data_IF_917918133821
#
_entry.id   IF_917918133821
#
_cell.length_a   1.000
_cell.length_b   1.000
_cell.length_c   1.000
_cell.angle_alpha   90.00
_cell.angle_beta   90.00
_cell.angle_gamma   90.00
#
_symmetry.space_group_name_H-M   'P 1'
#
loop_
_entity.id
_entity.type
_entity.pdbx_description
1 polymer ?
#
# COMPACT_ATOMS: atom_id res chain seq x y z
N UNK A 1 51.29 17.51 -75.62
CA UNK A 1 50.09 16.33 -75.55
C UNK A 1 50.52 15.76 -74.31
N UNK A 2 49.91 15.97 -73.41
CA UNK A 2 50.09 14.58 -72.09
C UNK A 2 48.27 15.32 -71.64
N UNK A 3 47.87 14.59 -71.40
CA UNK A 3 46.39 14.51 -71.02
C UNK A 3 46.40 14.10 -69.63
N UNK A 4 45.57 14.93 -68.63
CA UNK A 4 45.56 14.91 -67.02
C UNK A 4 44.63 13.84 -66.91
N UNK A 5 44.57 12.48 -65.91
CA UNK A 5 43.41 11.98 -65.37
C UNK A 5 42.96 12.81 -64.38
N UNK A 6 42.08 12.89 -64.03
CA UNK A 6 41.01 13.54 -62.71
C UNK A 6 40.59 12.33 -62.01
N UNK A 7 41.13 12.03 -60.94
CA UNK A 7 40.93 11.38 -59.89
C UNK A 7 39.63 11.81 -59.51
N UNK A 8 38.31 10.85 -59.31
CA UNK A 8 37.30 11.61 -58.18
C UNK A 8 37.29 10.82 -57.13
N UNK A 9 37.11 11.42 -56.14
CA UNK A 9 37.20 10.79 -54.51
C UNK A 9 36.12 10.42 -54.21
N UNK A 10 35.47 9.35 -53.94
CA UNK A 10 33.92 8.83 -53.94
C UNK A 10 34.55 9.14 -52.51
N UNK A 11 33.14 9.88 -51.56
CA UNK A 11 33.04 10.11 -50.70
C UNK A 11 32.18 9.60 -49.80
N UNK A 12 32.13 7.68 -48.82
CA UNK A 12 31.62 7.61 -48.48
C UNK A 12 31.35 8.08 -47.25
N UNK A 13 29.66 8.60 -47.17
CA UNK A 13 29.35 8.74 -46.09
C UNK A 13 28.60 7.93 -45.25
N UNK A 14 29.32 6.82 -43.94
CA UNK A 14 28.62 5.79 -43.28
C UNK A 14 27.62 7.01 -42.05
N UNK A 15 26.54 6.54 -42.65
CA UNK A 15 25.59 7.08 -41.51
C UNK A 15 25.36 5.87 -40.37
N UNK A 16 25.68 6.50 -39.15
CA UNK A 16 25.46 5.32 -37.75
C UNK A 16 24.48 5.86 -37.17
N UNK A 17 23.52 5.06 -37.67
CA UNK A 17 22.30 5.43 -36.97
C UNK A 17 22.19 4.80 -35.60
N UNK A 18 21.80 5.22 -34.78
CA UNK A 18 21.89 5.33 -33.50
C UNK A 18 20.80 5.05 -33.09
N UNK A 19 19.71 3.49 -33.26
CA UNK A 19 18.62 3.14 -32.37
C UNK A 19 18.75 3.43 -31.14
N UNK A 20 18.16 4.77 -30.24
CA UNK A 20 17.81 4.96 -29.18
C UNK A 20 16.52 3.73 -29.05
N UNK A 21 16.77 2.65 -27.90
CA UNK A 21 16.02 1.59 -27.64
C UNK A 21 15.22 2.22 -26.04
N UNK A 22 14.18 2.64 -26.62
CA UNK A 22 13.44 3.39 -25.23
C UNK A 22 12.63 2.14 -24.85
N UNK A 23 13.18 1.59 -24.03
CA UNK A 23 12.53 0.82 -22.82
C UNK A 23 11.44 1.60 -21.73
N UNK A 24 10.44 0.92 -22.42
CA UNK A 24 8.38 1.67 -21.82
C UNK A 24 9.05 0.77 -20.72
N UNK A 25 9.55 1.20 -19.43
CA UNK A 25 9.26 0.83 -18.10
C UNK A 25 7.52 0.46 -18.10
N UNK A 26 6.83 -0.83 -18.11
CA UNK A 26 5.80 -1.55 -18.04
C UNK A 26 5.38 -0.87 -16.47
N UNK A 27 4.53 0.32 -16.35
CA UNK A 27 4.18 0.25 -14.93
C UNK A 27 3.65 -1.38 -14.64
N UNK A 28 4.09 -1.35 -13.74
CA UNK A 28 2.70 -3.13 -13.10
C UNK A 28 1.64 -2.62 -12.77
N UNK A 29 0.65 -3.24 -13.20
CA UNK A 29 -1.05 -2.50 -12.20
C UNK A 29 -0.54 -3.50 -11.13
N UNK A 30 -1.13 -2.51 -10.12
CA UNK A 30 -1.25 -3.28 -8.59
C UNK A 30 -2.50 -4.40 -9.18
N UNK A 31 -1.97 -5.45 -8.61
CA UNK A 31 -2.92 -6.70 -8.23
C UNK A 31 -3.15 -6.88 -7.37
N UNK A 32 -5.57 -6.22 -7.01
CA UNK A 32 -5.97 -6.02 -6.08
C UNK A 32 -6.45 -7.65 -5.96
N UNK A 33 -7.03 -8.46 -4.87
CA UNK A 33 -7.67 -9.40 -4.07
C UNK A 33 -8.39 -9.16 -2.97
N UNK A 34 -9.81 -9.13 -3.02
CA UNK A 34 -10.51 -8.91 -2.04
C UNK A 34 -10.01 -10.30 -0.89
N UNK A 35 -10.20 -9.67 0.11
CA UNK A 35 -9.50 -11.02 1.27
C UNK A 35 -10.53 -10.57 2.47
N UNK A 36 -11.48 -11.73 2.78
CA UNK A 36 -12.34 -11.46 3.45
C UNK A 36 -12.60 -12.44 4.90
N UNK A 37 -13.11 -12.50 5.90
CA UNK A 37 -12.52 -13.13 7.16
C UNK A 37 -14.13 -13.78 7.37
N UNK A 38 -14.34 -15.19 7.22
CA UNK A 38 -15.77 -15.41 7.10
C UNK A 38 -16.50 -15.64 8.46
N UNK A 39 -16.09 -15.75 9.55
CA UNK A 39 -16.35 -15.81 11.08
C UNK A 39 -16.86 -14.56 11.45
N UNK A 40 -16.66 -13.39 10.62
CA UNK A 40 -17.18 -11.63 10.76
C UNK A 40 -17.93 -11.18 10.32
N UNK A 41 -17.31 -11.94 9.13
CA UNK A 41 -18.18 -11.02 7.66
C UNK A 41 -17.81 -9.71 7.00
N UNK A 42 -16.30 -9.65 7.68
CA UNK A 42 -15.16 -8.56 7.03
C UNK A 42 -14.92 -8.88 5.85
N UNK A 43 -14.41 -8.05 5.02
CA UNK A 43 -13.99 -7.75 4.16
C UNK A 43 -12.77 -6.79 3.76
N UNK A 44 -12.06 -6.94 2.81
CA UNK A 44 -11.09 -5.76 2.20
C UNK A 44 -10.11 -6.13 1.30
N UNK A 45 -10.05 -4.99 -0.14
CA UNK A 45 -9.11 -4.97 -1.04
C UNK A 45 -7.53 -5.31 -0.42
N UNK A 46 -7.04 -5.97 -0.86
CA UNK A 46 -5.31 -6.33 -0.59
C UNK A 46 -4.71 -6.04 -1.24
N UNK A 47 -3.51 -5.19 -2.05
CA UNK A 47 -2.70 -5.41 -3.29
C UNK A 47 -1.60 -6.25 -3.45
N UNK A 48 -2.08 -7.57 -3.34
CA UNK A 48 -1.01 -9.02 -3.50
C UNK A 48 0.23 -8.48 -4.10
N UNK A 49 0.56 -7.59 -5.49
CA UNK A 49 1.76 -7.54 -5.83
C UNK A 49 2.44 -6.58 -4.84
N UNK A 50 1.73 -6.08 -4.00
CA UNK A 50 3.00 -5.23 -3.18
C UNK A 50 2.82 -5.91 -1.48
N UNK A 51 2.25 -6.47 -1.10
CA UNK A 51 1.76 -7.35 0.08
C UNK A 51 2.26 -8.68 -0.12
N UNK A 52 3.15 -9.20 -0.44
CA UNK A 52 3.37 -10.52 -1.24
C UNK A 52 3.76 -11.59 -0.04
N UNK A 53 3.98 -11.61 1.29
CA UNK A 53 4.37 -12.17 2.26
C UNK A 53 3.52 -12.33 3.37
N UNK A 54 3.11 -13.81 3.84
CA UNK A 54 2.15 -13.56 4.90
C UNK A 54 3.10 -13.29 6.30
N UNK A 55 2.85 -12.73 7.23
CA UNK A 55 2.93 -12.26 8.46
C UNK A 55 2.65 -13.29 9.51
N UNK A 56 2.84 -12.69 10.65
CA UNK A 56 1.96 -13.52 11.65
C UNK A 56 0.76 -13.67 11.88
N UNK A 57 0.18 -14.16 12.63
CA UNK A 57 -1.43 -14.19 12.61
C UNK A 57 -1.95 -13.22 13.77
N UNK A 58 -2.84 -12.36 13.60
CA UNK A 58 -2.76 -11.14 14.86
C UNK A 58 -4.04 -11.82 15.27
N UNK A 59 -4.22 -11.06 16.63
CA UNK A 59 -5.09 -11.41 17.62
C UNK A 59 -6.62 -10.92 16.91
N UNK A 60 -7.55 -12.35 17.40
CA UNK A 60 -8.70 -12.67 17.03
C UNK A 60 -8.61 -12.99 15.41
N UNK A 61 -9.24 -12.97 14.60
CA UNK A 61 -10.02 -13.27 12.98
C UNK A 61 -8.73 -12.38 12.35
N UNK A 62 -8.27 -12.96 11.45
CA UNK A 62 -7.65 -12.48 10.02
C UNK A 62 -6.19 -12.73 10.24
N UNK A 63 -5.48 -12.24 9.30
CA UNK A 63 -4.19 -12.29 8.56
C UNK A 63 -3.13 -11.05 8.74
N UNK A 64 -2.27 -11.27 8.91
CA UNK A 64 -1.08 -10.02 8.60
C UNK A 64 -0.04 -10.59 7.14
N UNK A 65 0.39 -9.43 6.32
CA UNK A 65 1.08 -9.14 5.18
C UNK A 65 1.85 -8.47 5.13
N UNK A 66 3.64 -8.91 4.72
CA UNK A 66 4.43 -7.75 4.39
C UNK A 66 4.72 -7.61 3.36
N UNK A 67 5.68 -6.49 2.76
CA UNK A 67 6.43 -6.34 1.65
C UNK A 67 7.43 -7.74 1.55
N UNK A 68 8.12 -7.67 0.34
CA UNK A 68 9.35 -8.93 0.22
C UNK A 68 10.23 -7.78 0.87
N UNK A 69 10.46 -6.61 0.90
CA UNK A 69 11.77 -6.34 1.62
C UNK A 69 11.32 -5.80 3.60
N UNK A 70 10.26 -6.37 4.01
CA UNK A 70 9.82 -5.94 4.72
C UNK A 70 9.67 -4.94 5.54
N UNK A 71 9.52 -3.75 4.92
CA UNK A 71 9.68 -2.51 5.15
C UNK A 71 8.73 -2.04 5.40
N UNK A 72 7.21 -2.98 4.70
CA UNK A 72 6.00 -2.57 5.17
C UNK A 72 5.11 -3.51 5.51
N UNK A 73 4.47 -3.22 6.44
CA UNK A 73 3.17 -4.19 6.86
C UNK A 73 1.57 -3.52 6.53
N UNK A 74 0.71 -5.03 6.63
CA UNK A 74 -0.42 -4.93 6.25
C UNK A 74 -1.10 -5.85 7.56
N UNK A 75 -2.41 -5.50 8.53
CA UNK A 75 -2.82 -5.92 9.53
C UNK A 75 -4.19 -6.16 8.97
N UNK A 76 -4.67 -7.09 8.85
CA UNK A 76 -6.33 -7.14 8.51
C UNK A 76 -6.56 -8.45 10.18
N UNK A 77 -7.32 -7.42 10.37
CA UNK A 77 -8.11 -8.42 11.73
C UNK A 77 -9.36 -7.88 12.11
N UNK A 78 -10.35 -9.15 12.48
CA UNK A 78 -11.69 -8.48 13.07
C UNK A 78 -11.44 -9.21 14.63
N UNK A 79 -11.93 -8.64 15.62
CA UNK A 79 -11.90 -8.96 17.37
C UNK A 79 -13.44 -8.79 17.79
N UNK A 80 -13.73 -9.03 18.46
CA UNK A 80 -15.47 -9.01 19.09
C UNK A 80 -15.38 -7.82 20.16
N UNK A 81 -15.93 -7.14 19.94
CA UNK A 81 -16.16 -6.13 21.01
C UNK A 81 -17.68 -6.34 22.23
N UNK A 82 -17.50 -7.23 22.61
CA UNK A 82 -18.47 -7.75 24.07
C UNK A 82 -18.42 -7.06 25.01
N UNK A 83 -17.49 -6.20 25.29
CA UNK A 83 -17.13 -5.06 26.10
C UNK A 83 -18.43 -3.46 25.52
N UNK A 84 -18.64 -3.78 24.42
CA UNK A 84 -19.29 -2.16 23.92
C UNK A 84 -18.50 -0.94 23.74
N UNK A 85 -16.85 -0.90 23.51
CA UNK A 85 -16.25 0.12 23.22
C UNK A 85 -16.87 0.89 22.42
N UNK A 86 -16.61 1.79 22.22
CA UNK A 86 -17.03 3.12 20.90
C UNK A 86 -15.88 3.16 20.83
N UNK A 87 -15.87 3.66 19.19
CA UNK A 87 -14.78 4.19 18.48
C UNK A 87 -13.60 4.77 19.59
N UNK A 88 -13.95 6.02 19.63
CA UNK A 88 -13.24 6.68 20.46
C UNK A 88 -12.85 6.32 21.79
N UNK A 89 -13.67 5.03 22.48
CA UNK A 89 -12.99 4.28 23.83
C UNK A 89 -11.54 3.12 23.15
N UNK A 90 -11.96 2.83 22.17
CA UNK A 90 -11.26 1.56 21.91
C UNK A 90 -9.79 2.42 21.39
N UNK A 91 -10.11 3.73 20.30
CA UNK A 91 -8.92 4.17 20.11
C UNK A 91 -8.06 4.85 21.20
N UNK A 92 -8.67 5.11 22.44
CA UNK A 92 -7.80 5.58 23.88
C UNK A 92 -7.19 4.62 24.32
N UNK A 93 -7.80 3.07 24.13
CA UNK A 93 -7.11 1.94 24.83
C UNK A 93 -5.72 1.62 24.11
N UNK A 94 -6.01 1.81 22.44
CA UNK A 94 -5.07 1.62 21.82
C UNK A 94 -3.88 1.90 22.05
N UNK A 95 -3.61 3.16 22.51
CA UNK A 95 -2.78 4.04 22.57
C UNK A 95 -1.36 4.04 21.63
N UNK A 96 -1.94 4.70 20.13
CA UNK A 96 -1.11 5.12 18.95
C UNK A 96 0.31 5.85 19.21
N UNK A 97 0.79 5.27 18.46
CA UNK A 97 2.00 6.64 18.43
C UNK A 97 1.92 8.01 18.70
N UNK A 98 2.38 8.44 19.54
CA UNK A 98 2.50 9.78 20.27
C UNK A 98 2.12 11.15 19.27
N UNK A 99 2.40 11.24 17.97
CA UNK A 99 3.16 11.97 17.06
C UNK A 99 1.60 11.87 16.13
N UNK A 100 0.22 11.84 16.23
CA UNK A 100 -0.86 12.32 15.57
C UNK A 100 -1.01 12.99 14.49
N UNK A 101 -0.91 13.07 13.47
CA UNK A 101 -0.64 13.63 12.32
C UNK A 101 -2.29 14.06 11.54
N UNK A 102 -2.96 12.99 11.82
CA UNK A 102 -4.50 13.12 11.13
C UNK A 102 -5.18 12.00 11.98
N UNK A 103 -6.72 12.53 12.10
CA UNK A 103 -7.44 11.62 13.31
C UNK A 103 -9.10 11.90 12.92
N UNK A 104 -9.87 11.03 12.63
CA UNK A 104 -10.73 11.26 12.25
C UNK A 104 -11.86 9.86 13.24
N UNK A 105 -12.87 10.36 14.28
CA UNK A 105 -13.74 9.73 15.01
C UNK A 105 -15.30 10.20 14.31
N UNK A 106 -15.99 9.01 14.57
CA UNK A 106 -17.58 8.74 14.53
C UNK A 106 -17.96 8.11 15.26
N UNK A 107 -19.36 7.89 15.11
CA UNK A 107 -20.40 6.75 16.33
C UNK A 107 -19.80 5.05 15.24
N UNK A 108 -19.28 5.13 14.62
CA UNK A 108 -19.19 3.96 13.59
C UNK A 108 -17.78 3.55 13.47
N UNK A 109 -16.60 4.44 13.08
CA UNK A 109 -15.64 3.94 12.76
C UNK A 109 -14.78 5.08 13.94
N UNK A 110 -12.97 5.17 13.65
CA UNK A 110 -12.37 6.06 13.74
C UNK A 110 -10.95 5.62 12.64
N UNK A 111 -10.09 6.70 12.32
CA UNK A 111 -8.86 6.72 11.51
C UNK A 111 -8.07 7.17 12.26
N UNK A 112 -6.96 6.75 12.16
CA UNK A 112 -5.93 7.93 12.97
C UNK A 112 -4.29 6.97 11.91
N UNK A 113 -3.63 8.53 11.67
CA UNK A 113 -2.37 8.34 11.41
C UNK A 113 -1.70 9.06 12.15
N UNK A 114 -0.63 8.23 12.40
CA UNK A 114 0.57 8.69 13.33
C UNK A 114 1.77 8.56 13.06
N UNK A 115 2.88 9.06 13.18
CA UNK A 115 4.03 9.40 12.78
C UNK A 115 4.70 8.64 13.74
N UNK A 116 6.16 7.57 14.13
CA UNK A 116 6.80 7.09 15.01
C UNK A 116 8.31 6.57 13.77
N UNK A 117 9.38 6.88 14.42
CA UNK A 117 10.58 7.18 13.74
C UNK A 117 10.43 7.28 12.58
N UNK A 118 10.75 6.39 11.41
CA UNK A 118 10.66 6.73 9.50
C UNK A 118 9.29 5.81 9.11
N UNK A 119 8.30 5.43 9.91
CA UNK A 119 7.11 5.19 9.80
C UNK A 119 6.49 5.83 9.76
N UNK A 120 5.19 5.93 9.07
CA UNK A 120 3.50 6.22 8.97
C UNK A 120 3.17 5.03 9.93
N UNK A 121 2.17 5.10 10.63
CA UNK A 121 1.10 4.07 10.98
C UNK A 121 -0.06 4.77 10.97
N UNK A 122 -1.01 3.89 10.16
CA UNK A 122 -2.20 4.04 10.05
C UNK A 122 -2.86 2.98 10.32
N UNK A 123 -4.17 3.06 11.02
CA UNK A 123 -5.07 2.85 11.29
C UNK A 123 -6.59 2.86 11.37
N UNK A 124 -7.07 2.08 10.84
CA UNK A 124 -8.43 2.33 10.39
C UNK A 124 -9.31 1.20 11.27
N UNK A 125 -10.57 1.78 11.99
CA UNK A 125 -11.36 0.73 12.63
C UNK A 125 -12.75 0.85 12.30
N UNK A 126 -13.45 -0.10 11.89
CA UNK A 126 -15.00 0.34 11.86
C UNK A 126 -15.54 -0.74 12.78
N UNK A 127 -16.62 -0.54 13.22
CA UNK A 127 -17.49 -1.25 14.27
C UNK A 127 -19.08 -1.44 13.79
N UNK A 128 -19.00 -2.56 13.56
CA UNK A 128 -20.37 -3.31 12.89
C UNK A 128 -20.75 -4.44 13.80
N UNK A 129 -21.66 -5.20 13.88
CA UNK A 129 -22.41 -6.96 14.31
C UNK A 129 -21.28 -6.81 15.26
N UNK A 130 -20.84 -5.91 16.77
CA UNK A 130 -20.29 -6.74 17.71
C UNK A 130 -19.00 -7.13 17.69
N UNK A 131 -18.41 -6.45 16.12
CA UNK A 131 -16.76 -6.79 16.31
C UNK A 131 -16.65 -5.13 15.82
N UNK A 132 -15.21 -5.15 16.13
CA UNK A 132 -14.02 -4.25 15.64
C UNK A 132 -13.68 -4.77 14.39
N UNK A 133 -13.92 -3.93 13.30
CA UNK A 133 -13.15 -4.63 12.12
C UNK A 133 -11.75 -3.58 11.73
N UNK A 134 -10.40 -3.95 11.78
CA UNK A 134 -9.47 -3.22 11.22
C UNK A 134 -8.70 -3.21 10.36
N UNK A 135 -7.80 -2.77 9.39
CA UNK A 135 -6.78 -2.12 9.10
C UNK A 135 -5.70 -1.73 9.97
N UNK A 136 -4.37 -2.18 9.91
CA UNK A 136 -3.68 -1.51 10.52
C UNK A 136 -2.01 -1.63 9.17
N UNK A 137 -2.11 -0.29 9.56
CA UNK A 137 -0.45 -0.69 7.78
C UNK A 137 0.45 0.39 8.66
N UNK A 138 1.25 -0.01 8.28
CA UNK A 138 2.49 0.63 8.61
C UNK A 138 4.21 0.52 6.98
N UNK A 139 4.45 2.30 6.78
CA UNK A 139 4.97 2.11 6.08
C UNK A 139 5.90 2.95 6.09
N UNK A 140 6.96 3.46 5.13
CA UNK A 140 8.20 4.22 4.90
C UNK A 140 7.53 5.49 5.13
N UNK A 141 8.14 6.20 5.76
CA UNK A 141 7.28 8.09 5.45
C UNK A 141 7.69 8.80 4.25
N UNK A 142 9.23 8.26 4.20
CA UNK A 142 9.74 9.03 2.99
C UNK A 142 8.95 8.45 1.57
N UNK A 143 8.18 7.64 1.31
CA UNK A 143 7.39 6.73 0.71
C UNK A 143 6.14 7.18 0.54
N UNK A 144 5.63 8.38 1.29
CA UNK A 144 3.92 8.50 1.89
C UNK A 144 3.11 8.35 0.77
N UNK A 145 4.15 9.46 -0.67
CA UNK A 145 3.01 9.96 -1.85
C UNK A 145 2.71 8.69 -2.52
N UNK A 146 3.74 7.55 -2.80
CA UNK A 146 3.12 6.45 -3.18
C UNK A 146 2.33 5.42 -3.00
N UNK A 147 2.14 5.61 -1.26
CA UNK A 147 1.39 4.29 -0.28
C UNK A 147 0.29 5.44 -0.62
N UNK A 148 -0.02 6.60 -0.59
CA UNK A 148 -1.48 7.44 -0.27
C UNK A 148 -2.27 6.78 -1.59
N UNK A 149 -2.46 6.28 -2.29
CA UNK A 149 -3.55 5.68 -2.80
C UNK A 149 -3.93 4.11 -2.73
N UNK A 150 -2.70 3.33 -2.28
CA UNK A 150 -2.97 2.18 -2.01
C UNK A 150 -3.75 2.14 -0.45
N UNK A 151 -3.37 3.10 0.44
CA UNK A 151 -4.08 2.87 2.03
C UNK A 151 -5.39 4.02 1.86
N UNK A 152 -5.53 4.58 0.83
CA UNK A 152 -7.11 4.98 0.50
C UNK A 152 -7.25 3.64 0.54
N UNK A 153 -7.29 2.91 -0.91
CA UNK A 153 -7.99 1.71 -1.70
C UNK A 153 -8.09 1.34 -0.41
N UNK A 154 -7.79 0.35 0.21
CA UNK A 154 -7.13 -0.35 1.32
C UNK A 154 -8.45 -0.17 2.74
N UNK A 155 -8.36 1.29 2.93
CA UNK A 155 -8.95 1.91 3.67
C UNK A 155 -10.36 1.99 3.78
N UNK A 156 -11.03 2.67 2.23
CA UNK A 156 -12.09 2.37 2.02
C UNK A 156 -13.01 1.28 1.49
N UNK A 157 -12.74 0.39 1.28
CA UNK A 157 -12.77 -1.09 0.79
C UNK A 157 -13.17 -1.96 2.10
N UNK A 158 -12.30 -1.40 3.22
CA UNK A 158 -12.69 -2.28 4.72
C UNK A 158 -13.96 -2.27 5.19
N UNK A 159 -14.61 -3.40 4.70
CA UNK A 159 -16.16 -3.79 5.50
C UNK A 159 -16.31 -4.41 6.71
N UNK A 160 -17.51 -4.25 7.25
CA UNK A 160 -17.68 -4.76 8.77
C UNK A 160 -19.60 -5.76 8.09
N UNK A 161 -19.53 -6.75 8.50
CA UNK A 161 -20.92 -8.07 8.48
C UNK A 161 -21.93 -6.90 8.77
#
# INVERSE_FOLDING_TARGET
>A
MMRGIIGQAILVRVMLALAVSTSAASAQSVRWQKFAIPETGASVDVPRSVFTEVGAKPDGYGQSFRTADGRADLTIQSMSNSGGDTPALYLAKKHPPSRIVYKRITSRFFVVSSFKDDKIWYDRCNFASGYIHCVLINYPASEKRDWDGLVTRISNTLTGG
#
